data_IF_201462527619
#
_entry.id   IF_201462527619
#
_cell.length_a   1.000
_cell.length_b   1.000
_cell.length_c   1.000
_cell.angle_alpha   90.00
_cell.angle_beta   90.00
_cell.angle_gamma   90.00
#
_symmetry.space_group_name_H-M   'P 1'
#
loop_
_entity.id
_entity.type
_entity.pdbx_description
1 polymer ?
#
# COMPACT_ATOMS: atom_id res chain seq x y z
N UNK A 1 -32.49 48.00 8.69
CA UNK A 1 -30.99 47.30 9.27
C UNK A 1 -31.02 45.69 8.54
N UNK A 2 -29.92 45.30 7.91
CA UNK A 2 -29.98 44.72 7.08
C UNK A 2 -29.04 43.97 7.77
N UNK A 3 -29.44 42.31 8.07
CA UNK A 3 -28.79 41.37 9.21
C UNK A 3 -28.83 39.96 8.63
N UNK A 4 -28.41 39.83 7.91
CA UNK A 4 -27.47 38.82 7.62
C UNK A 4 -27.89 37.15 7.24
N UNK A 5 -27.88 36.60 6.49
CA UNK A 5 -28.23 35.32 6.69
C UNK A 5 -26.99 34.79 6.23
N UNK A 6 -26.85 33.68 7.49
CA UNK A 6 -25.44 32.79 7.83
C UNK A 6 -25.67 31.67 6.54
N UNK A 7 -24.83 32.29 5.08
CA UNK A 7 -24.49 30.88 4.75
C UNK A 7 -23.87 29.62 5.78
N UNK A 8 -23.93 28.28 5.85
CA UNK A 8 -23.07 27.84 6.35
C UNK A 8 -22.24 26.88 4.93
N UNK A 9 -21.42 27.41 4.65
CA UNK A 9 -20.02 27.36 4.04
C UNK A 9 -19.58 26.04 4.37
N UNK A 10 -20.15 24.89 4.03
CA UNK A 10 -19.93 23.76 4.80
C UNK A 10 -18.51 23.19 3.89
N UNK A 11 -17.35 23.48 4.99
CA UNK A 11 -15.79 23.34 3.61
C UNK A 11 -16.04 22.26 3.36
N UNK A 12 -16.05 21.48 2.43
CA UNK A 12 -15.44 19.94 2.02
C UNK A 12 -13.84 20.34 2.06
N UNK A 13 -13.18 20.26 2.98
CA UNK A 13 -11.75 19.75 3.18
C UNK A 13 -11.56 18.41 3.28
N UNK A 14 -11.26 17.72 2.15
CA UNK A 14 -10.55 16.62 2.05
C UNK A 14 -10.18 15.76 3.05
N UNK A 15 -10.95 14.85 3.26
CA UNK A 15 -10.87 13.65 4.14
C UNK A 15 -11.00 12.42 2.65
N UNK A 16 -9.41 12.77 2.07
CA UNK A 16 -9.01 11.93 1.60
C UNK A 16 -7.92 11.26 2.33
N UNK A 17 -7.84 10.04 3.12
CA UNK A 17 -7.20 9.52 4.04
C UNK A 17 -7.19 7.92 3.41
N UNK A 18 -6.43 8.00 2.18
CA UNK A 18 -5.71 6.85 1.54
C UNK A 18 -4.30 7.81 1.00
N UNK A 19 -2.92 7.51 1.32
CA UNK A 19 -2.08 8.01 0.98
C UNK A 19 -1.60 7.74 -0.25
N UNK A 20 -2.43 8.23 -1.26
CA UNK A 20 -2.29 7.37 -2.52
C UNK A 20 -0.56 7.72 -2.94
N UNK A 21 0.09 6.77 -3.58
CA UNK A 21 1.63 7.03 -4.18
C UNK A 21 1.57 7.94 -5.01
N UNK A 22 2.96 8.62 -4.89
CA UNK A 22 3.05 9.89 -5.76
C UNK A 22 3.29 9.62 -6.62
N UNK A 23 3.59 8.19 -7.44
CA UNK A 23 4.36 7.78 -8.53
C UNK A 23 3.36 6.85 -9.19
N UNK A 24 3.36 6.94 -10.25
CA UNK A 24 2.86 5.45 -10.95
C UNK A 24 3.63 5.52 -12.55
N UNK A 25 3.55 4.14 -13.47
CA UNK A 25 4.27 3.96 -14.58
C UNK A 25 3.30 3.08 -15.58
N UNK A 26 3.41 3.72 -16.45
CA UNK A 26 2.93 3.20 -17.81
C UNK A 26 2.92 2.19 -17.85
N UNK A 27 3.90 1.33 -17.64
CA UNK A 27 4.04 -0.43 -18.05
C UNK A 27 4.64 -0.78 -16.34
N UNK A 28 4.76 -2.07 -16.09
CA UNK A 28 5.19 -2.75 -15.19
C UNK A 28 6.73 -2.31 -14.57
N UNK A 29 7.47 -2.10 -13.84
CA UNK A 29 9.19 -2.11 -13.45
C UNK A 29 9.56 -3.01 -12.43
N UNK A 30 11.03 -3.39 -13.40
CA UNK A 30 11.58 -2.90 -14.38
C UNK A 30 11.49 -3.34 -15.50
N UNK A 31 10.77 -2.45 -16.37
CA UNK A 31 10.39 -2.68 -17.65
C UNK A 31 11.42 -4.07 -18.53
N UNK A 32 10.99 -4.49 -19.43
CA UNK A 32 11.47 -5.51 -20.50
C UNK A 32 12.14 -6.62 -19.49
N UNK A 33 11.59 -7.29 -18.13
CA UNK A 33 12.04 -8.27 -17.05
C UNK A 33 10.98 -8.76 -17.21
N UNK A 34 11.32 -10.66 -17.55
CA UNK A 34 10.54 -11.95 -16.93
C UNK A 34 9.68 -11.14 -15.62
N UNK A 35 8.53 -11.48 -15.86
CA UNK A 35 7.51 -11.82 -14.69
C UNK A 35 7.56 -13.05 -13.63
N UNK A 36 7.76 -12.85 -12.55
CA UNK A 36 7.93 -14.27 -11.79
C UNK A 36 6.18 -14.82 -10.80
N UNK A 37 6.23 -15.99 -11.33
CA UNK A 37 4.98 -16.78 -11.11
C UNK A 37 4.60 -16.90 -9.52
N UNK A 38 5.33 -16.74 -9.02
CA UNK A 38 5.71 -17.03 -7.22
C UNK A 38 6.87 -16.40 -6.18
N UNK A 39 6.32 -15.74 -5.26
CA UNK A 39 6.87 -15.14 -4.07
C UNK A 39 8.36 -16.43 -4.05
N UNK A 40 9.55 -16.04 -3.08
CA UNK A 40 10.52 -17.12 -3.30
C UNK A 40 10.29 -17.30 -1.91
N UNK A 41 10.78 -18.67 -1.66
CA UNK A 41 10.61 -18.96 -0.14
C UNK A 41 10.70 -18.25 0.53
N UNK A 42 11.78 -17.77 0.70
CA UNK A 42 12.65 -16.51 1.87
C UNK A 42 11.30 -15.40 2.55
N UNK A 43 10.50 -15.19 0.93
CA UNK A 43 9.52 -14.36 1.76
C UNK A 43 8.44 -14.95 1.82
N UNK A 44 8.18 -15.83 2.24
CA UNK A 44 6.77 -16.38 2.55
C UNK A 44 6.79 -16.73 3.98
N UNK A 45 5.58 -16.65 4.71
CA UNK A 45 5.16 -16.95 6.31
C UNK A 45 4.38 -15.39 6.58
N UNK A 46 4.14 -15.27 7.93
CA UNK A 46 3.80 -14.13 8.85
C UNK A 46 4.73 -13.25 9.29
N UNK A 47 4.26 -12.10 9.12
CA UNK A 47 5.57 -10.78 9.69
C UNK A 47 4.05 -9.70 10.54
N UNK A 48 5.18 -9.29 11.11
CA UNK A 48 4.92 -8.00 12.57
C UNK A 48 4.89 -6.87 11.78
N UNK A 49 4.32 -5.66 11.80
CA UNK A 49 4.43 -4.59 12.02
C UNK A 49 4.89 -3.79 13.45
N UNK A 50 5.52 -3.55 14.44
CA UNK A 50 5.72 -3.42 15.92
C UNK A 50 5.23 -1.94 15.71
N UNK A 51 5.51 -1.33 14.75
CA UNK A 51 5.25 0.57 15.14
C UNK A 51 3.64 0.60 14.66
N UNK A 52 3.00 0.04 13.62
CA UNK A 52 1.79 0.36 13.02
C UNK A 52 0.77 -0.56 13.62
N UNK A 53 1.05 -2.10 14.71
CA UNK A 53 0.52 -2.88 14.74
C UNK A 53 -0.06 -3.62 13.66
N UNK A 54 0.42 -3.61 12.25
CA UNK A 54 -0.30 -4.58 11.20
C UNK A 54 0.57 -5.53 11.17
N UNK A 55 0.03 -6.48 10.62
CA UNK A 55 0.83 -8.05 10.56
C UNK A 55 0.41 -8.05 8.84
N UNK A 56 1.43 -8.86 8.57
CA UNK A 56 1.72 -9.36 6.62
C UNK A 56 1.64 -10.72 6.69
N UNK A 57 0.76 -11.13 5.81
CA UNK A 57 1.26 -12.92 5.26
C UNK A 57 1.58 -12.43 3.69
N UNK A 58 2.74 -13.32 3.54
CA UNK A 58 2.82 -13.45 2.09
C UNK A 58 2.68 -14.89 2.01
N UNK A 59 1.84 -14.92 0.67
CA UNK A 59 2.03 -16.93 0.14
C UNK A 59 2.57 -17.06 -1.14
N UNK A 60 2.14 -17.47 -1.80
CA UNK A 60 3.37 -17.86 -2.49
C UNK A 60 2.70 -17.27 -3.73
N UNK A 61 1.31 -16.65 -4.09
CA UNK A 61 0.96 -15.80 -5.14
C UNK A 61 0.06 -14.40 -4.91
N UNK A 62 0.12 -13.83 -3.56
CA UNK A 62 -0.24 -12.78 -3.30
C UNK A 62 0.35 -12.28 -1.62
N UNK A 63 0.05 -11.10 -1.29
CA UNK A 63 0.29 -10.45 -0.15
C UNK A 63 -0.79 -9.75 0.74
N UNK A 64 -1.32 -9.85 1.86
CA UNK A 64 -2.39 -9.71 2.39
C UNK A 64 -1.77 -8.87 3.76
N UNK A 65 -2.47 -7.68 3.93
CA UNK A 65 -1.76 -6.63 4.98
C UNK A 65 -3.29 -7.36 5.83
N UNK A 66 -3.28 -7.36 7.39
CA UNK A 66 -4.48 -7.26 8.03
C UNK A 66 -3.63 -6.35 9.17
N UNK A 67 -4.86 -5.30 9.67
CA UNK A 67 -5.01 -4.90 10.72
C UNK A 67 -6.04 -5.39 11.67
N UNK A 68 -5.99 -5.05 12.86
CA UNK A 68 -6.80 -5.33 14.37
C UNK A 68 -7.38 -4.07 14.76
N UNK A 69 -8.86 -3.80 14.86
CA UNK A 69 -8.84 -3.09 16.03
C UNK A 69 -10.18 -3.63 16.66
N UNK A 70 -9.67 -3.27 18.22
CA UNK A 70 -10.98 -3.37 19.40
C UNK A 70 -12.04 -2.08 19.18
N UNK A 71 -13.37 -2.58 18.89
CA UNK A 71 -14.47 -1.94 19.75
C UNK A 71 -15.46 -2.37 20.33
N UNK A 72 -16.47 -2.40 20.55
CA UNK A 72 -17.61 -2.37 21.41
C UNK A 72 -18.69 -2.19 20.42
N UNK A 73 -19.65 -3.02 20.26
CA UNK A 73 -20.47 -3.41 18.79
C UNK A 73 -21.90 -4.13 19.57
N UNK A 74 -22.81 -3.51 19.07
CA UNK A 74 -24.12 -4.75 18.78
C UNK A 74 -23.51 -5.62 17.87
N UNK A 75 -24.10 -6.53 18.23
CA UNK A 75 -24.21 -8.04 17.05
C UNK A 75 -25.37 -7.61 15.86
N UNK A 76 -26.28 -7.12 16.90
CA UNK A 76 -27.97 -7.23 15.60
C UNK A 76 -27.45 -5.67 15.09
N UNK A 77 -26.45 -5.06 14.83
CA UNK A 77 -25.94 -4.30 13.98
C UNK A 77 -24.96 -4.05 12.76
N UNK A 78 -24.17 -5.56 13.02
CA UNK A 78 -23.20 -5.86 11.83
C UNK A 78 -24.30 -6.59 10.61
N UNK A 79 -23.58 -6.30 10.07
CA UNK A 79 -23.55 -6.72 8.60
C UNK A 79 -22.64 -7.93 8.44
N UNK A 80 -23.23 -9.02 7.26
CA UNK A 80 -22.79 -10.41 7.20
C UNK A 80 -21.84 -10.73 7.37
N UNK A 81 -20.77 -9.58 6.63
CA UNK A 81 -19.35 -9.58 6.79
C UNK A 81 -18.57 -9.05 7.69
N UNK A 82 -19.20 -8.22 7.90
CA UNK A 82 -18.31 -7.57 9.70
C UNK A 82 -18.55 -9.02 10.46
N UNK A 83 -19.51 -9.81 10.69
CA UNK A 83 -19.54 -10.89 11.52
C UNK A 83 -18.73 -12.14 11.33
N UNK A 84 -18.06 -11.87 9.72
CA UNK A 84 -17.18 -13.30 9.37
C UNK A 84 -16.02 -12.79 9.90
N UNK A 85 -15.70 -11.24 10.16
CA UNK A 85 -14.37 -10.47 10.67
C UNK A 85 -14.17 -10.05 11.63
N UNK A 86 -14.83 -10.58 12.83
CA UNK A 86 -15.01 -9.99 14.21
C UNK A 86 -14.26 -11.61 15.15
N UNK A 87 -13.87 -11.29 16.14
CA UNK A 87 -13.76 -12.23 16.97
C UNK A 87 -14.04 -11.08 18.57
N UNK A 88 -14.78 -11.92 19.42
CA UNK A 88 -16.10 -11.50 20.34
C UNK A 88 -14.90 -12.15 21.82
N UNK A 89 -14.29 -10.93 22.19
CA UNK A 89 -12.88 -10.90 23.48
C UNK A 89 -14.17 -11.23 24.88
N UNK A 90 -15.27 -10.12 24.63
CA UNK A 90 -15.94 -10.28 25.97
C UNK A 90 -17.53 -9.39 25.96
N UNK A 91 -18.16 -10.00 26.61
CA UNK A 91 -19.53 -9.43 26.60
C UNK A 91 -19.94 -8.57 27.84
N UNK A 92 -20.62 -7.56 27.50
CA UNK A 92 -20.97 -5.98 28.34
C UNK A 92 -22.41 -6.38 28.90
N UNK A 93 -23.13 -6.55 28.12
CA UNK A 93 -24.97 -6.91 28.32
C UNK A 93 -25.04 -7.91 27.50
N UNK A 94 -26.45 -8.34 27.50
CA UNK A 94 -27.38 -8.69 26.59
C UNK A 94 -26.98 -8.52 24.72
N UNK A 95 -26.76 -7.22 24.46
CA UNK A 95 -26.76 -7.14 23.41
C UNK A 95 -25.66 -5.71 23.20
N UNK A 96 -24.38 -5.82 23.86
CA UNK A 96 -23.46 -5.47 23.66
C UNK A 96 -21.98 -5.93 24.09
N UNK A 97 -20.87 -6.52 23.34
CA UNK A 97 -19.80 -7.02 23.44
C UNK A 97 -18.59 -5.74 22.55
N UNK A 98 -17.72 -6.72 23.87
CA UNK A 98 -16.76 -5.98 22.97
C UNK A 98 -15.64 -6.82 21.56
N UNK A 99 -15.55 -6.30 20.63
CA UNK A 99 -15.39 -7.77 19.69
C UNK A 99 -13.63 -7.05 18.66
N UNK A 100 -13.10 -7.52 18.40
CA UNK A 100 -11.79 -7.57 18.04
C UNK A 100 -11.81 -7.73 15.98
N UNK A 101 -12.11 -6.52 15.21
CA UNK A 101 -11.81 -6.62 13.97
C UNK A 101 -11.22 -6.62 13.18
N UNK A 102 -10.96 -7.73 12.36
CA UNK A 102 -9.44 -8.28 11.41
C UNK A 102 -10.14 -7.83 10.20
N UNK A 103 -9.35 -6.67 9.59
CA UNK A 103 -9.46 -6.35 8.45
C UNK A 103 -8.37 -6.44 7.02
N UNK A 104 -8.85 -7.59 6.37
CA UNK A 104 -7.74 -7.70 5.43
C UNK A 104 -7.81 -7.13 4.36
N UNK A 105 -6.67 -6.81 4.03
CA UNK A 105 -6.38 -5.61 2.61
C UNK A 105 -5.43 -6.49 1.96
N UNK A 106 -5.78 -6.92 0.75
CA UNK A 106 -4.74 -7.45 -0.79
C UNK A 106 -4.14 -6.57 -0.99
N UNK A 107 -2.49 -6.24 -0.59
CA UNK A 107 -1.51 -5.22 -1.30
C UNK A 107 -1.09 -6.05 -2.55
N UNK A 108 -0.98 -7.10 -2.47
CA UNK A 108 -0.37 -7.71 -4.12
C UNK A 108 -1.36 -9.27 -4.56
N UNK A 109 -1.60 -9.25 -5.62
CA UNK A 109 -2.25 -10.93 -6.14
C UNK A 109 -2.01 -10.75 -7.60
N UNK A 110 -1.16 -11.98 -7.90
CA UNK A 110 -0.54 -12.46 -9.20
C UNK A 110 -2.15 -12.66 -9.99
N UNK A 111 -2.81 -13.01 -9.41
CA UNK A 111 -4.34 -14.03 -9.79
C UNK A 111 -5.12 -12.56 -10.39
N UNK A 112 -5.19 -11.23 -9.44
CA UNK A 112 -5.36 -9.97 -10.03
C UNK A 112 -4.91 -9.36 -11.10
N UNK A 113 -4.31 -9.94 -11.74
CA UNK A 113 -2.90 -9.80 -13.08
C UNK A 113 -2.18 -8.92 -12.45
N UNK A 114 -1.67 -8.79 -11.31
CA UNK A 114 -0.30 -7.90 -10.73
C UNK A 114 0.46 -8.41 -10.85
N UNK A 115 2.07 -7.96 -11.11
CA UNK A 115 3.11 -8.40 -11.44
C UNK A 115 4.36 -8.41 -10.90
N UNK A 116 4.72 -9.28 -10.30
CA UNK A 116 5.70 -9.89 -9.63
C UNK A 116 7.33 -9.61 -10.16
N UNK A 117 8.20 -8.76 -10.23
CA UNK A 117 9.66 -8.55 -11.40
C UNK A 117 10.60 -8.28 -10.08
N UNK A 118 12.10 -8.50 -10.57
CA UNK A 118 13.15 -8.52 -9.71
C UNK A 118 14.03 -7.91 -10.71
N UNK A 119 14.69 -6.88 -9.66
CA UNK A 119 16.07 -6.20 -10.29
C UNK A 119 17.02 -6.59 -8.60
N UNK A 120 18.26 -7.20 -8.97
CA UNK A 120 19.18 -7.70 -8.15
C UNK A 120 18.76 -8.36 -7.01
N UNK A 121 18.62 -7.84 -5.76
CA UNK A 121 18.33 -8.04 -4.55
C UNK A 121 16.44 -7.91 -3.91
N UNK A 122 16.29 -7.12 -5.43
CA UNK A 122 15.23 -6.22 -4.70
C UNK A 122 13.75 -7.32 -5.82
N UNK A 123 12.91 -6.78 -4.93
CA UNK A 123 11.73 -7.41 -5.95
C UNK A 123 10.66 -6.39 -6.17
N UNK A 124 10.29 -5.97 -7.17
CA UNK A 124 8.93 -5.08 -7.40
C UNK A 124 7.31 -5.84 -7.15
N UNK A 125 6.26 -4.83 -6.51
CA UNK A 125 4.99 -5.25 -6.40
C UNK A 125 4.84 -4.26 -7.62
N UNK A 126 3.82 -4.78 -8.75
CA UNK A 126 3.74 -3.89 -9.80
C UNK A 126 2.15 -4.26 -9.53
N UNK A 127 1.08 -3.35 -8.74
CA UNK A 127 -0.44 -3.20 -8.99
C UNK A 127 -0.80 -2.26 -9.89
N UNK A 128 -1.95 -2.47 -10.88
CA UNK A 128 -2.65 -1.75 -11.50
C UNK A 128 -3.74 -0.92 -10.90
N UNK A 129 -3.63 0.48 -11.15
CA UNK A 129 -4.09 1.74 -10.47
C UNK A 129 -5.80 1.29 -11.22
N UNK A 130 -6.48 2.44 -10.95
CA UNK A 130 -7.59 3.10 -11.71
C UNK A 130 -7.65 3.05 -13.11
N UNK A 131 -6.29 4.33 -13.26
CA UNK A 131 -6.06 4.77 -14.79
C UNK A 131 -5.44 3.74 -15.54
N UNK A 132 -5.12 2.94 -14.88
CA UNK A 132 -4.55 1.56 -16.15
C UNK A 132 -3.41 1.61 -16.00
N UNK A 133 -2.55 2.62 -14.68
CA UNK A 133 -1.09 2.90 -14.87
C UNK A 133 -0.94 1.39 -13.38
N UNK A 134 0.49 1.89 -13.36
CA UNK A 134 1.06 0.58 -12.39
C UNK A 134 1.58 1.90 -11.22
N UNK A 135 1.02 1.20 -10.13
CA UNK A 135 1.52 1.56 -8.51
C UNK A 135 2.87 0.56 -8.14
N UNK A 136 4.23 1.13 -8.35
CA UNK A 136 5.11 0.41 -7.88
C UNK A 136 5.61 -0.02 -6.54
N UNK A 137 5.98 -0.96 -5.76
CA UNK A 137 6.76 -0.92 -4.36
C UNK A 137 7.83 -1.85 -4.37
N UNK A 138 8.61 -1.48 -3.84
CA UNK A 138 9.59 -2.35 -3.38
C UNK A 138 9.63 -3.17 -2.26
N UNK A 139 10.41 -4.12 -2.74
CA UNK A 139 10.26 -5.54 -1.29
C UNK A 139 11.34 -6.34 -1.46
N UNK A 140 12.24 -5.66 0.01
CA UNK A 140 12.94 -6.63 0.19
C UNK A 140 13.04 -7.96 1.28
N UNK A 141 13.87 -8.85 1.51
CA UNK A 141 13.94 -9.63 2.47
C UNK A 141 15.03 -10.06 3.47
N UNK A 142 15.93 -9.33 4.03
CA UNK A 142 16.99 -9.53 4.49
C UNK A 142 17.26 -10.14 6.12
N UNK A 143 17.87 -10.94 6.46
CA UNK A 143 17.85 -12.08 7.69
C UNK A 143 16.49 -12.25 8.35
N UNK A 144 15.81 -11.34 9.13
CA UNK A 144 14.40 -11.61 9.47
C UNK A 144 13.19 -10.48 9.41
N UNK A 145 14.07 -9.23 8.64
CA UNK A 145 13.38 -8.21 8.70
C UNK A 145 12.33 -8.26 6.96
N UNK A 146 11.50 -7.76 6.34
CA UNK A 146 11.09 -7.33 5.44
C UNK A 146 10.87 -6.26 5.62
N UNK A 147 11.33 -5.49 4.43
CA UNK A 147 11.00 -3.78 3.69
C UNK A 147 9.96 -4.19 3.31
N UNK A 148 9.00 -3.22 3.28
CA UNK A 148 8.13 -2.39 1.62
C UNK A 148 8.14 -1.22 2.15
N UNK A 149 8.64 -0.85 0.89
CA UNK A 149 8.94 0.97 0.76
C UNK A 149 8.09 0.99 -1.14
N UNK A 150 7.72 2.35 -0.96
CA UNK A 150 6.55 3.16 -1.71
C UNK A 150 7.23 4.04 -2.02
N UNK A 151 7.07 4.79 -2.99
CA UNK A 151 7.63 6.28 -3.68
C UNK A 151 6.10 7.62 -3.14
N UNK A 152 7.27 7.81 -1.83
CA UNK A 152 6.01 8.95 -0.99
C UNK A 152 6.39 9.95 -0.92
N UNK A 153 7.18 10.41 -1.08
CA UNK A 153 7.39 12.04 -0.74
C UNK A 153 8.18 12.59 -2.09
N UNK A 154 8.48 13.94 -1.72
CA UNK A 154 8.77 15.01 -2.95
C UNK A 154 10.34 14.58 -3.64
N UNK A 155 10.91 14.41 -2.27
CA UNK A 155 12.49 14.00 -3.33
C UNK A 155 12.68 13.11 -3.93
N UNK A 156 11.39 12.31 -3.84
CA UNK A 156 11.65 11.12 -5.39
C UNK A 156 11.18 11.16 -6.73
N UNK A 157 10.11 12.14 -6.63
CA UNK A 157 9.29 12.58 -7.59
C UNK A 157 10.42 13.82 -8.04
N UNK A 158 11.40 14.48 -7.30
CA UNK A 158 12.33 15.27 -7.90
C UNK A 158 13.27 14.31 -8.89
N UNK A 159 13.76 13.39 -7.80
CA UNK A 159 14.21 12.70 -8.75
C UNK A 159 14.25 12.11 -9.54
N UNK A 160 13.14 11.39 -9.99
CA UNK A 160 12.33 10.81 -10.93
C UNK A 160 12.16 11.86 -12.35
N UNK A 161 11.95 12.99 -12.05
CA UNK A 161 11.89 14.36 -12.62
C UNK A 161 13.23 14.46 -13.79
N UNK A 162 14.57 14.16 -12.53
CA UNK A 162 15.79 14.02 -13.25
C UNK A 162 16.07 13.45 -14.31
N UNK A 163 15.65 11.95 -13.58
CA UNK A 163 16.41 10.92 -14.73
C UNK A 163 15.50 10.92 -16.02
N UNK A 164 14.17 11.15 -15.87
CA UNK A 164 13.53 11.26 -17.06
C UNK A 164 13.39 12.19 -18.07
N UNK A 165 14.09 13.74 -17.45
CA UNK A 165 13.80 15.13 -18.25
C UNK A 165 12.64 15.33 -18.59
N UNK A 166 11.59 15.10 -17.35
CA UNK A 166 9.75 15.61 -17.18
C UNK A 166 10.34 16.89 -16.38
N UNK A 167 10.01 17.96 -16.84
CA UNK A 167 9.76 19.38 -16.08
C UNK A 167 8.32 18.70 -15.60
N UNK A 168 8.78 19.27 -14.24
CA UNK A 168 7.84 19.45 -12.92
C UNK A 168 6.47 20.44 -13.49
N UNK A 169 5.36 20.54 -14.12
CA UNK A 169 4.42 21.19 -14.93
C UNK A 169 3.10 21.30 -13.79
N UNK A 170 3.31 20.37 -12.94
CA UNK A 170 1.22 20.60 -12.55
C UNK A 170 1.76 20.27 -10.86
N UNK A 171 0.77 20.47 -10.29
CA UNK A 171 0.88 19.61 -8.71
C UNK A 171 -0.25 18.19 -8.33
N UNK A 172 -0.58 17.62 -9.50
CA UNK A 172 -1.37 16.54 -9.74
C UNK A 172 -0.54 15.53 -9.17
N UNK A 173 -1.12 14.98 -8.83
CA UNK A 173 -0.30 13.17 -8.08
C UNK A 173 -1.88 12.42 -8.43
N UNK A 174 -1.36 11.29 -8.83
CA UNK A 174 0.03 10.65 -8.72
C UNK A 174 0.74 11.25 -10.67
N UNK A 175 2.24 11.30 -10.34
CA UNK A 175 2.92 11.71 -11.42
C UNK A 175 3.13 10.53 -12.48
N UNK A 176 2.79 10.56 -13.44
CA UNK A 176 2.93 9.43 -14.42
C UNK A 176 4.44 8.81 -15.14
N UNK A 177 5.05 8.09 -15.50
CA UNK A 177 6.25 7.96 -15.69
C UNK A 177 6.27 7.27 -16.85
N UNK A 178 7.39 7.20 -17.81
CA UNK A 178 7.40 5.90 -18.55
C UNK A 178 8.89 5.88 -18.19
N UNK A 179 9.57 4.82 -17.56
CA UNK A 179 10.76 4.22 -17.32
C UNK A 179 11.36 3.14 -18.35
N UNK A 180 12.39 3.33 -19.14
CA UNK A 180 13.07 2.41 -19.36
C UNK A 180 14.25 1.44 -18.15
N UNK A 181 15.02 0.32 -18.44
CA UNK A 181 14.81 -0.74 -17.40
C UNK A 181 16.36 -0.34 -16.59
N UNK A 182 17.31 0.61 -17.83
CA UNK A 182 18.26 1.78 -17.08
C UNK A 182 18.01 2.78 -16.51
N UNK A 183 16.92 3.63 -16.57
CA UNK A 183 16.24 4.63 -15.76
C UNK A 183 16.27 4.31 -14.74
N UNK A 184 15.23 3.13 -14.80
CA UNK A 184 14.56 2.74 -13.06
C UNK A 184 15.89 1.82 -12.44
N UNK A 185 16.81 1.34 -13.05
CA UNK A 185 17.71 1.12 -12.38
C UNK A 185 18.73 1.97 -11.63
N UNK A 186 18.50 3.45 -12.17
CA UNK A 186 19.54 4.23 -11.26
C UNK A 186 18.52 5.05 -10.77
N UNK A 187 17.30 5.05 -10.79
CA UNK A 187 16.29 5.42 -9.42
C UNK A 187 16.33 4.43 -8.16
N UNK A 188 16.60 3.26 -8.21
CA UNK A 188 16.47 2.27 -7.47
C UNK A 188 18.17 2.70 -6.81
N UNK A 189 18.88 2.56 -7.38
CA UNK A 189 20.44 2.55 -7.15
C UNK A 189 20.62 4.19 -6.33
N UNK A 190 19.67 5.55 -6.41
CA UNK A 190 19.81 6.43 -6.42
C UNK A 190 19.05 7.12 -4.96
N UNK A 191 18.66 5.66 -4.17
CA UNK A 191 18.04 4.97 -3.22
C UNK A 191 16.17 5.37 -3.23
N UNK A 192 16.11 5.27 -4.64
CA UNK A 192 14.37 5.71 -4.79
C UNK A 192 13.74 4.61 -3.60
N UNK A 193 12.66 4.76 -3.71
CA UNK A 193 11.78 3.84 -2.39
C UNK A 193 12.37 4.14 -1.05
N UNK A 194 12.21 5.23 -0.90
CA UNK A 194 12.56 5.69 0.90
C UNK A 194 11.63 5.57 2.22
N UNK A 195 10.61 5.73 1.68
CA UNK A 195 9.24 5.30 2.76
C UNK A 195 9.23 4.20 2.93
N UNK A 196 9.54 3.65 3.66
CA UNK A 196 9.40 1.85 4.54
C UNK A 196 8.78 1.38 5.50
N UNK A 197 7.92 0.30 5.65
CA UNK A 197 7.20 0.07 6.20
C UNK A 197 7.93 -1.11 7.37
N UNK A 198 8.56 -1.60 8.28
CA UNK A 198 9.42 -2.59 8.40
C UNK A 198 8.87 -4.25 8.93
N UNK A 199 8.52 -4.60 8.40
CA UNK A 199 8.13 -6.08 9.46
C UNK A 199 9.21 -7.27 9.93
N UNK A 200 8.96 -7.78 10.74
CA UNK A 200 9.55 -8.64 11.43
C UNK A 200 8.85 -10.05 11.30
N UNK A 201 9.25 -10.77 10.89
CA UNK A 201 9.22 -12.23 9.84
C UNK A 201 9.04 -13.35 12.22
N UNK A 202 7.72 -13.53 11.73
CA UNK A 202 7.15 -14.69 13.03
C UNK A 202 8.27 -15.81 13.11
#
# INVERSE_FOLDING_TARGET
MKNIKYAILISFLGLNSCKEPLANFTEPQPSEKKNISQFPKKFLGNYSNPELGYKLTIENEMIIRTFSNTDTVSLNELNSTDKENITILNQLSDTLYIAEFNIKDTLFSLKNGDVLRKLNQNYFLNVKNSDENWNVSKINFKRNYLSLSEIANESEIELLNEITNQTATDSIYPKTYNLNKKQFKEFVKKNGFTENEIYIKQ
#
